data_IF_537195803620
#
_entry.id   IF_537195803620
#
_cell.length_a   1.000
_cell.length_b   1.000
_cell.length_c   1.000
_cell.angle_alpha   90.00
_cell.angle_beta   90.00
_cell.angle_gamma   90.00
#
_symmetry.space_group_name_H-M   'P 1'
#
loop_
_entity.id
_entity.type
_entity.pdbx_description
1 polymer ?
#
# COMPACT_ATOMS: atom_id res chain seq x y z
N UNK A 1 36.20 -17.75 17.09
CA UNK A 1 35.64 -18.00 16.18
C UNK A 1 33.85 -18.05 16.90
N UNK A 2 32.92 -16.94 17.13
CA UNK A 2 31.50 -16.84 17.73
C UNK A 2 31.01 -15.87 17.74
N UNK A 3 31.34 -14.44 16.65
CA UNK A 3 30.81 -13.26 16.62
C UNK A 3 30.18 -13.42 15.62
N UNK A 4 30.01 -13.92 14.63
CA UNK A 4 29.57 -13.66 13.05
C UNK A 4 28.20 -14.17 13.36
N UNK A 5 27.50 -15.38 14.01
CA UNK A 5 26.33 -15.43 14.09
C UNK A 5 25.17 -14.30 14.53
N UNK A 6 25.58 -13.87 15.41
CA UNK A 6 24.30 -13.17 15.87
C UNK A 6 24.30 -11.96 15.21
N UNK A 7 24.91 -11.42 13.96
CA UNK A 7 24.53 -10.65 13.09
C UNK A 7 23.41 -10.76 12.12
N UNK A 8 23.44 -12.09 11.25
CA UNK A 8 22.54 -12.71 10.56
C UNK A 8 21.75 -12.90 11.47
N UNK A 9 21.28 -13.38 12.80
CA UNK A 9 19.55 -13.43 13.07
C UNK A 9 19.27 -12.23 13.46
N UNK A 10 20.05 -10.88 13.74
CA UNK A 10 19.08 -9.63 14.27
C UNK A 10 18.89 -8.93 12.86
N UNK A 11 19.24 -9.80 11.54
CA UNK A 11 18.74 -8.70 9.82
C UNK A 11 17.55 -9.49 9.72
N UNK A 12 17.29 -11.50 10.32
CA UNK A 12 15.86 -11.94 10.24
C UNK A 12 14.86 -11.89 10.80
N UNK A 13 15.19 -11.18 12.49
CA UNK A 13 14.32 -11.13 13.13
C UNK A 13 13.84 -8.93 12.84
N UNK A 14 14.11 -8.71 12.11
CA UNK A 14 14.28 -7.07 11.68
C UNK A 14 13.11 -7.32 10.62
N UNK A 15 13.12 -7.95 9.30
CA UNK A 15 12.55 -8.41 8.63
C UNK A 15 11.58 -9.00 9.23
N UNK A 16 11.56 -9.58 9.87
CA UNK A 16 9.99 -10.57 10.42
C UNK A 16 8.84 -9.38 11.34
N UNK A 17 9.84 -8.27 12.46
CA UNK A 17 8.75 -7.10 13.21
C UNK A 17 8.25 -6.33 11.43
N UNK A 18 8.93 -6.05 10.78
CA UNK A 18 8.29 -4.88 9.76
C UNK A 18 7.13 -5.68 9.05
N UNK A 19 6.95 -6.67 8.69
CA UNK A 19 5.79 -7.90 8.21
C UNK A 19 4.48 -7.86 9.21
N UNK A 20 5.14 -8.02 9.93
CA UNK A 20 3.82 -7.89 11.26
C UNK A 20 2.78 -6.77 11.29
N UNK A 21 3.57 -5.45 11.66
CA UNK A 21 3.62 -4.30 11.94
C UNK A 21 2.70 -3.53 10.70
N UNK A 22 2.31 -4.33 9.30
CA UNK A 22 1.87 -3.52 8.30
C UNK A 22 0.50 -4.37 8.22
N UNK A 23 -0.14 -5.77 9.26
CA UNK A 23 -1.63 -6.29 8.97
C UNK A 23 -2.41 -5.86 10.17
N UNK A 24 -1.83 -4.99 10.99
CA UNK A 24 -2.97 -5.04 11.99
C UNK A 24 -4.42 -3.54 11.81
N UNK A 25 -5.31 -3.84 11.57
CA UNK A 25 -6.65 -3.68 11.12
C UNK A 25 -6.40 -2.41 9.85
N UNK A 26 -7.13 -3.68 9.13
CA UNK A 26 -8.12 -3.01 8.36
C UNK A 26 -9.38 -4.07 8.10
N UNK A 27 -10.26 -4.53 8.67
CA UNK A 27 -11.53 -5.16 8.70
C UNK A 27 -12.70 -3.82 8.83
N UNK A 28 -13.02 -4.07 7.58
CA UNK A 28 -14.04 -3.22 6.88
C UNK A 28 -15.71 -3.91 7.82
N UNK A 29 -15.79 -3.08 8.98
CA UNK A 29 -17.13 -3.55 9.34
C UNK A 29 -17.12 -3.58 11.15
N UNK A 30 -17.46 -2.06 10.68
CA UNK A 30 -18.65 -1.36 11.68
C UNK A 30 -18.60 0.04 11.58
N UNK A 31 -19.65 1.26 12.08
CA UNK A 31 -20.00 2.32 11.73
C UNK A 31 -19.01 2.84 12.75
N UNK A 32 -17.64 3.42 12.59
CA UNK A 32 -16.78 4.39 12.52
C UNK A 32 -17.13 5.64 11.89
N UNK A 33 -17.56 6.55 12.73
CA UNK A 33 -17.47 8.17 11.93
C UNK A 33 -15.76 8.22 12.76
N UNK A 34 -15.11 8.50 11.47
CA UNK A 34 -13.84 8.58 11.54
C UNK A 34 -13.55 10.17 11.20
N UNK A 35 -13.21 10.62 12.72
CA UNK A 35 -12.97 11.94 12.54
C UNK A 35 -11.34 11.98 12.04
N UNK A 36 -10.73 11.09 12.07
CA UNK A 36 -9.19 11.16 11.61
C UNK A 36 -8.88 9.73 9.95
N UNK A 37 -10.27 9.98 9.34
CA UNK A 37 -10.25 9.43 7.96
C UNK A 37 -9.07 10.06 7.28
N UNK A 38 -7.87 9.24 7.01
CA UNK A 38 -7.43 9.42 5.78
C UNK A 38 -7.76 9.61 4.75
N UNK A 39 -7.01 10.20 3.55
CA UNK A 39 -7.84 10.53 2.20
C UNK A 39 -7.56 9.54 1.62
N UNK A 40 -8.69 9.13 1.04
CA UNK A 40 -8.84 8.25 0.14
C UNK A 40 -8.82 8.71 -1.60
N UNK A 41 -8.30 7.93 -2.60
CA UNK A 41 -8.19 7.99 -4.15
C UNK A 41 -9.03 6.73 -4.17
N UNK A 42 -10.29 7.70 -4.90
CA UNK A 42 -11.02 6.70 -5.92
C UNK A 42 -11.21 6.88 -7.49
N UNK A 43 -11.19 5.64 -8.15
CA UNK A 43 -11.60 6.04 -9.25
C UNK A 43 -13.18 4.83 -9.95
N UNK A 44 -13.78 5.84 -10.32
CA UNK A 44 -15.27 5.66 -10.72
C UNK A 44 -15.60 5.46 -11.86
N UNK A 45 -15.72 4.60 -12.69
CA UNK A 45 -15.87 4.03 -13.71
C UNK A 45 -17.45 4.25 -14.02
N UNK A 46 -18.48 4.81 -14.72
CA UNK A 46 -19.60 5.30 -14.86
C UNK A 46 -20.10 4.28 -16.31
N UNK A 47 -21.21 4.08 -16.18
CA UNK A 47 -21.92 3.29 -17.31
C UNK A 47 -21.50 3.87 -18.71
N UNK A 48 -21.42 4.66 -18.82
CA UNK A 48 -21.35 5.79 -20.00
C UNK A 48 -19.55 5.08 -20.37
N UNK A 49 -18.96 4.37 -19.60
CA UNK A 49 -17.51 4.20 -19.62
C UNK A 49 -16.54 5.46 -19.55
N UNK A 50 -17.10 6.62 -18.86
CA UNK A 50 -16.80 7.85 -18.28
C UNK A 50 -15.43 7.17 -17.27
N UNK A 51 -14.55 8.04 -17.03
CA UNK A 51 -13.87 7.52 -15.84
C UNK A 51 -13.58 8.65 -14.90
N UNK A 52 -13.87 9.20 -13.59
CA UNK A 52 -13.94 9.76 -12.80
C UNK A 52 -12.63 9.32 -11.47
N UNK A 53 -12.00 10.72 -11.43
CA UNK A 53 -10.61 10.50 -10.50
C UNK A 53 -11.41 10.73 -9.66
N UNK A 54 -11.31 11.09 -7.98
CA UNK A 54 -11.41 11.12 -6.71
C UNK A 54 -10.11 11.53 -6.42
N UNK A 55 -9.30 12.35 -5.48
CA UNK A 55 -8.17 12.21 -4.81
C UNK A 55 -7.86 12.74 -3.40
N UNK A 56 -9.02 13.07 -2.64
CA UNK A 56 -9.12 13.37 -1.34
C UNK A 56 -10.51 13.09 -0.66
N UNK A 57 -11.03 11.85 -1.24
CA UNK A 57 -12.62 11.51 -0.40
C UNK A 57 -11.97 11.04 1.22
N UNK A 58 -12.96 11.70 2.19
CA UNK A 58 -12.35 11.36 3.36
C UNK A 58 -13.70 10.90 3.82
N UNK A 59 -14.75 10.32 3.45
CA UNK A 59 -15.97 9.90 3.83
C UNK A 59 -16.77 9.63 2.36
N UNK A 60 -17.54 8.61 2.38
CA UNK A 60 -18.81 7.85 1.33
C UNK A 60 -20.23 7.71 2.19
N UNK A 61 -21.03 8.38 1.59
CA UNK A 61 -22.59 7.99 2.27
C UNK A 61 -23.43 7.65 0.75
N UNK A 62 -24.55 6.59 1.74
CA UNK A 62 -25.13 6.56 0.54
C UNK A 62 -26.66 7.36 0.74
N UNK A 63 -27.27 8.43 0.12
CA UNK A 63 -28.64 8.50 0.11
C UNK A 63 -29.89 8.54 -0.91
N UNK A 64 -30.62 7.84 -0.99
CA UNK A 64 -31.39 7.13 -1.77
C UNK A 64 -30.63 7.24 -2.89
N UNK A 65 -31.10 7.87 -4.05
CA UNK A 65 -30.55 7.18 -5.54
C UNK A 65 -28.91 7.67 -5.31
N UNK A 66 -28.35 8.71 -4.73
CA UNK A 66 -26.86 8.68 -5.05
C UNK A 66 -25.53 8.41 -4.14
N UNK A 67 -25.13 8.35 -4.41
CA UNK A 67 -23.40 8.04 -3.67
C UNK A 67 -23.04 9.43 -3.76
N UNK A 68 -22.30 9.89 -2.84
CA UNK A 68 -22.07 11.50 -2.09
C UNK A 68 -20.84 10.74 -2.01
N UNK A 69 -19.81 11.71 -1.90
CA UNK A 69 -18.39 11.62 -2.01
C UNK A 69 -17.87 12.65 -1.09
N UNK A 70 -17.54 12.91 0.18
CA UNK A 70 -17.13 14.08 0.92
C UNK A 70 -15.91 13.88 0.37
N UNK A 71 -15.56 15.48 -0.47
CA UNK A 71 -14.03 15.73 -0.35
C UNK A 71 -13.38 16.65 0.32
N UNK A 72 -12.25 16.76 0.94
CA UNK A 72 -12.11 17.67 2.40
C UNK A 72 -11.62 18.84 1.64
N UNK A 73 -11.32 19.18 0.48
CA UNK A 73 -10.97 20.58 -0.42
C UNK A 73 -12.10 20.64 -1.22
N UNK A 74 -12.97 20.17 -2.06
CA UNK A 74 -13.97 20.32 -3.08
C UNK A 74 -15.07 20.43 -2.39
N UNK A 75 -15.20 19.69 -1.00
CA UNK A 75 -16.80 19.18 -0.67
C UNK A 75 -17.52 18.67 -0.87
N UNK A 76 -18.51 18.06 -1.20
CA UNK A 76 -19.65 17.02 -1.17
C UNK A 76 -19.91 16.90 -2.87
N UNK A 77 -19.53 15.74 -3.35
CA UNK A 77 -19.33 15.85 -4.81
C UNK A 77 -20.59 14.51 -4.73
N UNK A 78 -21.83 14.32 -5.13
CA UNK A 78 -23.14 13.55 -5.67
C UNK A 78 -22.91 12.83 -7.22
N UNK A 79 -23.26 11.59 -6.98
CA UNK A 79 -23.55 10.80 -8.43
C UNK A 79 -24.57 10.00 -8.16
N UNK A 80 -25.48 10.13 -8.95
CA UNK A 80 -26.51 9.00 -9.42
C UNK A 80 -25.88 7.22 -9.60
N UNK A 81 -26.90 6.64 -8.04
CA UNK A 81 -25.77 5.07 -8.28
C UNK A 81 -26.34 4.39 -9.46
N UNK A 82 -27.48 4.75 -10.51
CA UNK A 82 -27.92 4.22 -11.71
C UNK A 82 -26.64 4.41 -13.05
N UNK A 83 -25.62 5.63 -12.42
CA UNK A 83 -24.67 6.16 -13.30
C UNK A 83 -23.39 5.46 -13.13
N UNK A 84 -23.61 4.70 -12.15
CA UNK A 84 -21.91 4.13 -11.05
C UNK A 84 -22.10 2.23 -12.32
N UNK A 85 -20.98 2.29 -13.06
CA UNK A 85 -20.90 0.71 -13.18
C UNK A 85 -19.75 -0.27 -12.56
N UNK A 86 -18.56 0.89 -11.50
CA UNK A 86 -17.86 -0.03 -10.68
C UNK A 86 -17.06 1.22 -10.02
N UNK A 87 -16.36 0.75 -8.97
CA UNK A 87 -16.20 1.96 -7.92
C UNK A 87 -15.03 1.30 -7.27
N UNK A 88 -13.62 1.75 -7.33
CA UNK A 88 -12.18 1.13 -7.04
C UNK A 88 -11.78 2.19 -6.19
N UNK A 89 -11.00 1.31 -5.10
CA UNK A 89 -10.00 2.43 -4.47
C UNK A 89 -8.54 2.41 -5.16
N UNK A 90 -7.61 3.42 -5.19
CA UNK A 90 -6.94 3.50 -5.79
C UNK A 90 -5.78 3.29 -4.53
N UNK A 91 -5.47 2.08 -4.83
CA UNK A 91 -3.88 1.53 -3.80
C UNK A 91 -3.44 2.04 -4.37
N UNK A 92 -2.62 3.31 -3.34
CA UNK A 92 -1.62 3.70 -3.82
C UNK A 92 -0.13 2.62 -4.27
N UNK A 93 0.13 2.34 -5.13
CA UNK A 93 1.35 1.66 -5.35
C UNK A 93 2.68 1.74 -4.70
N UNK A 94 2.60 2.51 -3.35
CA UNK A 94 3.90 2.89 -2.71
C UNK A 94 4.35 1.13 -2.03
N UNK A 95 3.31 0.17 -1.83
CA UNK A 95 3.76 -1.15 -1.04
C UNK A 95 4.60 -2.22 -2.60
N UNK A 96 4.05 -1.91 -3.87
CA UNK A 96 4.50 -2.36 -4.85
C UNK A 96 5.66 -1.77 -5.29
N UNK A 97 6.00 -0.85 -4.83
CA UNK A 97 7.05 -0.02 -5.08
C UNK A 97 8.30 -0.23 -3.87
N UNK A 98 7.65 -0.45 -2.92
CA UNK A 98 8.39 -0.56 -1.42
C UNK A 98 8.99 -1.95 -1.94
N UNK A 99 8.44 -2.72 -2.08
CA UNK A 99 8.67 -4.59 -2.35
C UNK A 99 9.84 -4.90 -4.11
N UNK A 100 9.34 -4.08 -4.92
CA UNK A 100 10.31 -3.79 -5.70
C UNK A 100 11.67 -3.44 -5.60
N UNK A 101 11.62 -2.37 -4.99
CA UNK A 101 12.99 -1.62 -4.28
C UNK A 101 13.45 -2.43 -3.29
N UNK A 102 13.29 -3.36 -2.55
CA UNK A 102 14.03 -4.08 -1.76
C UNK A 102 14.15 -5.43 -1.99
N UNK A 103 13.58 -5.72 -3.36
CA UNK A 103 14.36 -7.00 -4.20
C UNK A 103 15.66 -6.89 -4.86
N UNK A 104 15.56 -5.48 -5.10
CA UNK A 104 16.55 -5.38 -6.42
C UNK A 104 17.85 -4.33 -5.19
N UNK A 105 17.96 -4.16 -4.45
CA UNK A 105 18.79 -3.77 -3.15
C UNK A 105 19.34 -5.49 -2.44
N UNK A 106 18.41 -5.85 -2.55
CA UNK A 106 18.90 -7.13 -1.31
C UNK A 106 19.40 -7.91 -2.51
N UNK A 107 19.06 -8.22 -3.96
CA UNK A 107 19.92 -8.95 -4.91
C UNK A 107 21.31 -8.45 -5.19
N UNK A 108 21.04 -6.88 -5.38
CA UNK A 108 22.82 -6.27 -5.57
C UNK A 108 23.56 -6.81 -4.59
N UNK A 109 22.98 -6.66 -3.03
CA UNK A 109 24.19 -7.06 -1.90
C UNK A 109 24.30 -8.71 -2.10
N UNK A 110 23.02 -9.50 -2.49
CA UNK A 110 23.72 -10.63 -2.16
C UNK A 110 24.76 -10.89 -3.69
N UNK A 111 24.42 -10.36 -4.91
CA UNK A 111 25.82 -10.54 -5.49
C UNK A 111 27.39 -10.16 -5.19
N UNK A 112 27.15 -8.74 -4.21
CA UNK A 112 28.54 -8.26 -4.47
C UNK A 112 29.01 -9.25 -2.72
N UNK A 113 27.93 -10.04 -1.81
CA UNK A 113 28.92 -11.02 -1.14
C UNK A 113 29.36 -12.14 -1.79
N UNK A 114 28.51 -12.49 -3.14
CA UNK A 114 29.01 -13.54 -3.98
C UNK A 114 30.69 -13.65 -4.58
N UNK A 115 30.91 -12.01 -5.11
CA UNK A 115 31.77 -11.87 -5.37
C UNK A 115 32.30 -11.82 -4.91
N UNK A 116 32.84 -11.04 -3.45
CA UNK A 116 34.00 -10.91 -2.56
C UNK A 116 34.38 -12.59 -2.07
N UNK A 117 33.14 -13.54 -1.65
CA UNK A 117 33.22 -14.61 -1.22
C UNK A 117 34.06 -15.72 -2.29
N UNK A 118 34.21 -15.15 -3.94
CA UNK A 118 34.59 -15.68 -5.15
C UNK A 118 36.21 -15.33 -5.32
N UNK A 119 36.01 -14.74 -4.55
CA UNK A 119 37.55 -14.00 -4.81
C UNK A 119 38.56 -14.41 -3.48
N UNK A 120 37.98 -14.43 -2.26
CA UNK A 120 38.53 -14.87 -0.98
C UNK A 120 39.22 -16.38 -1.02
N UNK A 121 38.23 -17.40 -2.10
CA UNK A 121 38.47 -18.62 -2.13
C UNK A 121 39.43 -18.69 -3.30
N UNK A 122 40.03 -17.71 -3.88
CA UNK A 122 41.49 -17.50 -4.53
C UNK A 122 42.13 -17.52 -4.50
N UNK A 123 42.67 -16.98 -2.78
CA UNK A 123 43.98 -17.09 -2.73
C UNK A 123 44.47 -17.68 -1.62
N UNK A 124 43.79 -18.70 -1.29
CA UNK A 124 44.05 -19.76 -0.57
C UNK A 124 44.17 -20.74 -1.29
#
# INVERSE_FOLDING_TARGET
MKKQNYLSCVIVAFMFFSINGCFSNRTIGNNYTMKDAEPMQLKIVLRNNEIVYLENIIDIKTIEEYIVFVDNRLGEKKILLDKVKDISVREFDLIKLFLNTFIIVGGILLLLYLIIFSNLGKVN
#
